data_IF_133950906583
#
_entry.id   IF_133950906583
#
_cell.length_a   1.000
_cell.length_b   1.000
_cell.length_c   1.000
_cell.angle_alpha   90.00
_cell.angle_beta   90.00
_cell.angle_gamma   90.00
#
_symmetry.space_group_name_H-M   'P 1'
#
loop_
_entity.id
_entity.type
_entity.pdbx_description
1 polymer ?
#
# COMPACT_ATOMS: atom_id res chain seq x y z
N UNK A 1 0.80 -1.68 -24.86
CA UNK A 1 0.61 -1.46 -23.58
C UNK A 1 -0.43 -0.63 -22.42
N UNK A 2 -1.24 -1.56 -22.26
CA UNK A 2 -2.41 -0.95 -21.62
C UNK A 2 -1.29 0.27 -20.58
N UNK A 3 -1.13 0.87 -20.29
CA UNK A 3 -1.09 1.83 -19.18
C UNK A 3 -1.70 1.34 -18.14
N UNK A 4 -1.24 1.38 -16.98
CA UNK A 4 -1.36 0.35 -15.49
C UNK A 4 -2.57 1.80 -14.95
N UNK A 5 -3.81 1.44 -14.39
CA UNK A 5 -4.90 2.22 -14.21
C UNK A 5 -3.52 3.26 -13.25
N UNK A 6 -4.30 4.82 -13.62
CA UNK A 6 -2.94 5.76 -12.96
C UNK A 6 -3.59 5.85 -11.74
N UNK A 7 -4.36 4.97 -11.24
CA UNK A 7 -4.55 5.12 -9.72
C UNK A 7 -3.31 4.72 -8.87
N UNK A 8 -3.42 5.35 -7.98
CA UNK A 8 -2.60 5.28 -6.65
C UNK A 8 -3.25 4.68 -5.36
N UNK A 9 -3.19 3.16 -4.72
CA UNK A 9 -3.89 2.61 -4.01
C UNK A 9 -2.58 2.34 -2.82
N UNK A 10 -3.40 3.09 -1.53
CA UNK A 10 -2.15 2.32 0.16
C UNK A 10 -3.38 1.00 0.16
N UNK A 11 -3.09 0.55 1.09
CA UNK A 11 -3.42 -0.91 2.02
C UNK A 11 -3.42 -0.75 3.44
N UNK A 12 -4.46 -0.55 4.05
CA UNK A 12 -4.35 -0.80 5.31
C UNK A 12 -4.41 -2.09 6.00
N UNK A 13 -3.53 -3.14 6.47
CA UNK A 13 -3.81 -4.05 7.07
C UNK A 13 -2.47 -4.83 6.75
N UNK A 14 -1.47 -5.57 7.33
CA UNK A 14 -0.47 -6.19 6.84
C UNK A 14 -0.27 -7.47 6.56
N UNK A 15 -1.23 -8.04 7.05
CA UNK A 15 -1.32 -9.00 6.90
C UNK A 15 -0.81 -10.52 6.35
N UNK A 16 -1.57 -11.49 6.26
CA UNK A 16 -1.71 -12.55 4.95
C UNK A 16 -2.55 -11.96 3.42
N UNK A 17 -3.76 -11.52 3.98
CA UNK A 17 -4.80 -10.94 2.98
C UNK A 17 -4.61 -9.72 2.27
N UNK A 18 -3.81 -8.77 3.39
CA UNK A 18 -3.61 -7.81 2.83
C UNK A 18 -1.77 -7.90 2.09
N UNK A 19 -1.07 -8.69 2.40
CA UNK A 19 0.09 -8.81 1.60
C UNK A 19 -0.62 -9.82 0.14
N UNK A 20 -1.50 -10.56 0.23
CA UNK A 20 -1.81 -11.20 -1.31
C UNK A 20 -2.78 -9.64 -1.83
N UNK A 21 -3.50 -8.91 -1.55
CA UNK A 21 -4.38 -7.83 -2.46
C UNK A 21 -3.33 -6.74 -2.96
N UNK A 22 -1.87 -6.67 -2.35
CA UNK A 22 -0.97 -5.51 -2.86
C UNK A 22 -0.44 -6.36 -4.00
N UNK A 23 -0.11 -7.72 -3.49
CA UNK A 23 0.28 -8.40 -5.43
C UNK A 23 -0.64 -8.20 -6.27
N UNK A 24 -1.93 -8.50 -6.02
CA UNK A 24 -3.13 -8.80 -7.27
C UNK A 24 -3.07 -7.43 -8.07
N UNK A 25 -3.00 -6.06 -6.50
CA UNK A 25 -2.92 -4.85 -7.32
C UNK A 25 -2.02 -4.61 -8.63
N UNK A 26 -0.94 -5.05 -7.66
CA UNK A 26 0.45 -5.05 -9.31
C UNK A 26 0.17 -5.51 -10.29
N UNK A 27 -0.20 -6.78 -10.06
CA UNK A 27 -0.71 -7.89 -11.32
C UNK A 27 -1.71 -6.95 -12.01
N UNK A 28 -2.71 -6.39 -11.75
CA UNK A 28 -3.65 -5.72 -12.28
C UNK A 28 -3.01 -4.19 -13.26
N UNK A 29 -2.23 -3.82 -12.43
CA UNK A 29 -1.32 -2.21 -13.15
C UNK A 29 -1.61 -1.49 -12.31
N UNK A 30 -2.35 -1.56 -10.99
CA UNK A 30 -2.48 -0.33 -10.13
C UNK A 30 -1.17 -0.48 -9.19
N UNK A 31 -0.58 1.09 -8.96
CA UNK A 31 0.48 1.53 -8.10
C UNK A 31 0.28 1.72 -6.42
N UNK A 32 0.76 0.55 -5.47
CA UNK A 32 0.57 0.55 -4.56
C UNK A 32 1.70 1.50 -3.78
N UNK A 33 1.13 2.64 -3.71
CA UNK A 33 1.98 3.67 -2.69
C UNK A 33 2.61 3.71 -1.58
N UNK A 34 1.55 2.76 -0.75
CA UNK A 34 1.50 2.19 0.93
C UNK A 34 1.00 1.51 1.27
N UNK A 35 1.03 0.75 2.79
CA UNK A 35 0.64 0.00 3.70
C UNK A 35 0.82 0.92 4.90
N UNK A 36 -0.48 -0.15 5.83
CA UNK A 36 -0.50 0.89 7.19
C UNK A 36 -0.94 -0.23 7.66
N UNK A 37 0.05 -0.58 8.66
CA UNK A 37 0.16 -1.55 9.52
C UNK A 37 -0.58 -1.20 11.38
N UNK A 38 -0.82 -2.53 11.94
CA UNK A 38 -1.04 -2.14 12.85
C UNK A 38 -0.26 -1.48 14.54
N UNK A 39 0.88 -1.48 13.59
CA UNK A 39 2.16 -1.00 14.77
C UNK A 39 2.89 -0.45 13.67
N UNK A 40 3.61 0.88 13.69
CA UNK A 40 4.54 1.29 13.27
C UNK A 40 5.76 0.42 12.67
N UNK A 41 5.93 -0.35 13.73
CA UNK A 41 7.27 -1.30 13.29
C UNK A 41 6.91 -2.79 12.05
N UNK A 42 5.27 -3.15 12.34
CA UNK A 42 4.80 -4.11 11.54
C UNK A 42 4.94 -3.57 10.35
N UNK A 43 4.31 -2.34 10.26
CA UNK A 43 3.98 -1.50 8.79
C UNK A 43 5.34 -1.79 8.40
N UNK A 44 6.45 -0.82 8.74
CA UNK A 44 7.66 -0.94 8.35
C UNK A 44 8.57 -2.11 7.75
N UNK A 45 8.19 -3.13 8.45
CA UNK A 45 8.99 -3.93 8.21
C UNK A 45 7.84 -4.92 6.83
N UNK A 46 6.86 -5.06 6.88
CA UNK A 46 5.92 -5.33 5.92
C UNK A 46 6.03 -4.40 4.84
N UNK A 47 6.43 -3.46 4.42
CA UNK A 47 6.51 -2.50 3.58
C UNK A 47 7.90 -3.00 2.94
N UNK A 48 9.02 -3.01 3.74
CA UNK A 48 10.33 -3.52 3.11
C UNK A 48 10.13 -4.94 2.32
N UNK A 49 9.69 -5.63 3.54
CA UNK A 49 9.61 -7.65 2.88
C UNK A 49 8.44 -7.55 1.25
N UNK A 50 7.50 -6.39 1.40
CA UNK A 50 6.73 -6.60 0.20
C UNK A 50 7.28 -5.06 -0.99
N UNK A 51 8.33 -4.79 -0.64
CA UNK A 51 9.01 -3.73 -2.09
C UNK A 51 8.00 -2.85 -1.97
N UNK A 52 6.92 -2.05 -1.03
CA UNK A 52 6.32 -0.97 -0.68
C UNK A 52 7.09 -0.04 -0.96
N UNK A 53 6.63 1.14 -1.14
CA UNK A 53 7.66 2.46 -1.03
C UNK A 53 7.61 2.94 0.47
N UNK A 54 6.45 2.68 0.92
CA UNK A 54 6.05 3.66 2.21
C UNK A 54 5.14 3.13 3.00
N UNK A 55 5.71 3.11 4.41
CA UNK A 55 5.20 2.38 5.31
C UNK A 55 4.31 4.29 6.29
N UNK A 56 2.95 4.03 6.24
CA UNK A 56 2.47 4.88 6.76
C UNK A 56 2.40 4.70 8.16
N UNK A 57 2.90 5.93 8.89
CA UNK A 57 2.64 5.85 10.84
C UNK A 57 1.11 5.89 11.05
N UNK A 58 0.33 6.45 10.57
CA UNK A 58 -1.37 6.96 11.27
C UNK A 58 -1.78 6.65 9.96
N UNK A 59 -3.28 6.92 10.49
CA UNK A 59 -4.35 6.84 9.25
C UNK A 59 -4.73 8.13 8.59
N UNK A 60 -4.35 8.87 9.70
CA UNK A 60 -4.12 10.56 9.20
C UNK A 60 -3.25 10.90 8.18
N UNK A 61 -1.68 10.09 8.40
CA UNK A 61 -0.62 10.79 7.42
C UNK A 61 -1.04 9.78 5.82
N UNK A 62 -1.50 8.70 6.09
CA UNK A 62 -2.08 8.23 4.43
C UNK A 62 -3.25 8.60 4.37
N UNK A 63 -4.25 9.53 4.69
CA UNK A 63 -5.23 9.89 3.82
C UNK A 63 -4.69 11.14 3.57
N UNK A 64 -3.81 11.72 3.96
CA UNK A 64 -3.38 13.20 3.76
C UNK A 64 -1.74 13.04 2.45
N UNK A 65 -2.17 12.06 2.11
CA UNK A 65 -1.28 11.37 0.98
C UNK A 65 -1.97 11.65 -0.31
N UNK A 66 -1.89 12.95 -1.13
CA UNK A 66 -2.50 12.88 -2.09
C UNK A 66 -2.10 12.21 -3.55
N UNK A 67 -0.84 11.03 -3.21
CA UNK A 67 -0.16 10.41 -4.01
C UNK A 67 -1.40 9.08 -3.88
N UNK A 68 -2.15 9.22 -2.92
CA UNK A 68 -3.44 7.95 -2.96
C UNK A 68 -4.84 8.62 -3.52
N UNK A 69 -5.49 7.36 -4.22
CA UNK A 69 -6.64 7.44 -4.88
C UNK A 69 -7.79 7.09 -4.11
N UNK A 70 -7.40 5.54 -3.52
CA UNK A 70 -8.19 4.31 -2.80
C UNK A 70 -6.97 3.82 -2.08
N UNK A 71 -8.10 3.06 -0.77
CA UNK A 71 -7.18 2.97 0.04
C UNK A 71 -7.93 1.48 0.33
#
# INVERSE_FOLDING_TARGET
MSEGSGIGAAVIGTGFIGTVHVEQLRRIGVQVRGVLGSTPERGQARAAALGVPRAYASLEALLADDSVDVV
#
